data_IF_827144052683
#
_entry.id   IF_827144052683
#
_cell.length_a   1.000
_cell.length_b   1.000
_cell.length_c   1.000
_cell.angle_alpha   90.00
_cell.angle_beta   90.00
_cell.angle_gamma   90.00
#
_symmetry.space_group_name_H-M   'P 1'
#
loop_
_entity.id
_entity.type
_entity.pdbx_description
1 polymer ?
#
# COMPACT_ATOMS: atom_id res chain seq x y z
N UNK A 1 15.21 16.35 -19.37
CA UNK A 1 15.04 17.31 -18.75
C UNK A 1 15.06 17.39 -17.43
N UNK A 2 15.63 18.59 -17.06
CA UNK A 2 16.33 18.90 -15.13
C UNK A 2 15.15 19.53 -15.35
N UNK A 3 14.45 19.46 -13.83
CA UNK A 3 13.49 20.22 -12.78
C UNK A 3 13.83 21.04 -12.00
N UNK A 4 13.54 22.10 -11.65
CA UNK A 4 13.85 23.12 -10.44
C UNK A 4 12.91 22.43 -9.36
N UNK A 5 13.11 22.08 -8.63
CA UNK A 5 12.65 21.85 -7.06
C UNK A 5 13.39 22.43 -6.07
N UNK A 6 12.76 22.90 -4.95
CA UNK A 6 13.30 23.30 -3.76
C UNK A 6 13.45 22.55 -2.66
N UNK A 7 13.73 21.73 -2.02
CA UNK A 7 13.72 20.93 -0.94
C UNK A 7 13.41 21.82 0.54
N UNK A 8 12.44 21.73 1.23
CA UNK A 8 11.83 22.52 2.37
C UNK A 8 11.02 21.24 3.07
N UNK A 9 12.02 21.56 4.70
CA UNK A 9 11.74 20.55 5.66
C UNK A 9 10.79 19.22 5.37
N UNK A 10 11.88 18.58 4.68
CA UNK A 10 11.28 17.03 3.96
C UNK A 10 10.92 17.09 2.93
N UNK A 11 10.16 17.92 2.32
CA UNK A 11 9.25 18.15 1.10
C UNK A 11 10.31 18.37 -0.04
N UNK A 12 9.89 18.17 -1.74
CA UNK A 12 10.17 18.51 -2.23
C UNK A 12 9.10 18.94 -3.41
N UNK A 13 9.13 20.99 -3.37
CA UNK A 13 8.78 21.20 -4.68
C UNK A 13 8.90 21.59 -5.71
N UNK A 14 8.18 21.47 -6.67
CA UNK A 14 8.57 21.79 -7.74
C UNK A 14 8.16 23.59 -8.35
N UNK A 15 9.03 23.89 -8.76
CA UNK A 15 8.71 25.19 -8.77
C UNK A 15 7.85 25.80 -9.93
N UNK A 16 7.32 24.81 -11.03
CA UNK A 16 6.51 25.01 -11.98
C UNK A 16 5.27 23.63 -11.28
N UNK A 17 4.10 24.07 -12.07
CA UNK A 17 3.23 22.75 -11.90
C UNK A 17 3.42 21.67 -12.77
N UNK A 18 3.66 20.21 -12.83
CA UNK A 18 4.34 19.47 -13.69
C UNK A 18 2.98 18.05 -14.02
N UNK A 19 2.33 18.18 -14.89
CA UNK A 19 1.55 16.94 -15.17
C UNK A 19 2.71 15.63 -15.94
N UNK A 20 2.91 14.85 -14.42
CA UNK A 20 3.29 13.30 -15.40
C UNK A 20 2.32 12.99 -15.77
N UNK A 21 2.62 12.13 -16.97
CA UNK A 21 1.72 10.84 -18.07
C UNK A 21 1.98 9.77 -17.24
N UNK A 22 2.55 9.36 -16.01
CA UNK A 22 2.52 8.54 -15.30
C UNK A 22 2.31 8.27 -14.09
N UNK A 23 1.65 7.69 -13.70
CA UNK A 23 1.06 7.86 -11.81
C UNK A 23 2.65 7.32 -11.39
N UNK A 24 3.56 6.40 -11.53
CA UNK A 24 4.78 6.31 -10.80
C UNK A 24 5.88 6.28 -12.16
N UNK A 25 7.34 6.71 -11.56
CA UNK A 25 8.40 6.54 -12.25
C UNK A 25 9.50 7.33 -11.22
N UNK A 26 11.03 6.79 -11.81
CA UNK A 26 12.11 6.71 -11.24
C UNK A 26 12.44 8.18 -10.63
N UNK A 27 12.84 9.21 -9.64
CA UNK A 27 13.89 10.00 -10.01
C UNK A 27 14.65 10.01 -9.15
N UNK A 28 15.84 10.74 -10.42
CA UNK A 28 16.99 10.79 -9.29
C UNK A 28 17.29 12.18 -8.76
N UNK A 29 17.49 12.20 -7.98
CA UNK A 29 17.90 13.41 -7.09
C UNK A 29 19.38 13.61 -6.57
N UNK A 30 20.35 14.68 -7.03
CA UNK A 30 21.42 14.70 -6.42
C UNK A 30 21.78 15.60 -5.41
N UNK A 31 22.02 15.20 -4.00
CA UNK A 31 22.18 16.20 -3.26
C UNK A 31 23.63 15.92 -2.55
N UNK A 32 24.42 17.11 -2.40
CA UNK A 32 25.42 17.46 -1.91
C UNK A 32 25.40 16.45 -0.57
N UNK A 33 26.53 15.91 -0.53
CA UNK A 33 26.72 15.25 1.20
C UNK A 33 26.75 15.98 2.18
N UNK A 34 27.23 17.78 1.68
CA UNK A 34 27.23 18.28 3.47
C UNK A 34 25.49 19.14 3.78
N UNK A 35 24.38 18.49 3.11
CA UNK A 35 23.16 18.54 3.20
C UNK A 35 22.02 17.58 4.01
N UNK A 36 23.45 16.27 4.52
CA UNK A 36 23.08 14.86 5.27
C UNK A 36 23.61 14.54 6.64
N UNK A 37 22.61 15.08 6.99
CA UNK A 37 23.00 14.65 8.61
C UNK A 37 23.12 12.91 8.50
N UNK A 38 23.94 12.29 8.18
CA UNK A 38 23.82 11.15 8.36
C UNK A 38 23.74 10.57 10.06
N UNK A 39 23.78 11.51 11.27
CA UNK A 39 23.30 10.92 12.69
C UNK A 39 22.31 9.54 12.22
N UNK A 40 21.02 9.89 11.32
CA UNK A 40 20.39 9.11 11.50
C UNK A 40 20.74 7.44 10.12
N UNK A 41 20.78 6.55 11.27
CA UNK A 41 20.97 5.32 11.10
C UNK A 41 20.12 4.49 9.76
N UNK A 42 20.97 3.85 8.83
CA UNK A 42 20.41 3.32 7.28
C UNK A 42 19.22 3.09 7.24
N UNK A 43 18.05 3.96 6.99
CA UNK A 43 16.68 3.39 7.00
C UNK A 43 17.20 2.37 5.91
N UNK A 44 16.57 0.87 6.88
CA UNK A 44 16.46 0.23 5.80
C UNK A 44 15.65 0.13 5.36
N UNK A 45 15.99 0.14 3.68
CA UNK A 45 15.68 -0.09 2.23
C UNK A 45 14.19 0.06 2.28
N UNK A 46 13.93 1.43 1.52
CA UNK A 46 12.52 1.70 0.80
C UNK A 46 12.18 0.48 -0.26
N UNK A 47 11.64 -0.81 0.16
CA UNK A 47 11.55 -1.94 0.10
C UNK A 47 10.23 -1.66 0.78
N UNK A 48 8.80 -0.88 -0.41
CA UNK A 48 7.48 -0.75 -0.11
C UNK A 48 7.20 -2.07 -0.14
N UNK A 49 7.67 -3.05 0.45
CA UNK A 49 6.96 -4.32 0.94
C UNK A 49 5.67 -3.56 2.56
N UNK A 50 4.83 -3.41 2.25
CA UNK A 50 3.90 -3.44 3.54
C UNK A 50 4.43 -4.06 4.45
N UNK A 51 4.53 -4.16 5.51
CA UNK A 51 4.35 -4.50 6.68
C UNK A 51 3.42 -5.15 6.93
N UNK A 52 3.57 -6.92 7.19
CA UNK A 52 2.10 -7.23 7.49
C UNK A 52 0.77 -6.43 8.38
N UNK A 53 1.62 -5.84 9.42
CA UNK A 53 1.11 -4.58 10.06
C UNK A 53 0.15 -3.37 8.98
N UNK A 54 0.71 -2.93 8.31
CA UNK A 54 0.63 -1.96 7.32
C UNK A 54 -0.90 -2.68 6.56
N UNK A 55 -0.29 -3.77 6.21
CA UNK A 55 -1.65 -4.76 5.51
C UNK A 55 -2.73 -4.82 5.90
N UNK A 56 -2.84 -5.32 7.51
CA UNK A 56 -3.65 -5.75 8.28
C UNK A 56 -4.21 -4.05 8.93
N UNK A 57 -3.94 -3.23 8.24
CA UNK A 57 -4.20 -1.77 8.77
C UNK A 57 -5.49 -0.87 7.28
N UNK A 58 -4.48 -1.45 6.83
CA UNK A 58 -5.43 -1.31 4.95
C UNK A 58 -6.69 -2.21 5.06
N UNK A 59 -6.49 -3.35 5.49
CA UNK A 59 -7.81 -4.37 5.36
C UNK A 59 -8.84 -4.00 6.02
N UNK A 60 -8.43 -3.55 7.35
CA UNK A 60 -9.09 -2.87 8.27
C UNK A 60 -10.09 -1.98 7.56
N UNK A 61 -9.25 -0.96 6.99
CA UNK A 61 -9.96 0.38 6.34
C UNK A 61 -11.32 -0.29 4.96
N UNK A 62 -10.79 -1.00 4.59
CA UNK A 62 -11.46 -1.63 3.09
C UNK A 62 -12.73 -2.36 3.76
N UNK A 63 -13.12 -2.99 4.76
CA UNK A 63 -13.85 -3.27 6.26
C UNK A 63 -14.48 -2.58 6.39
N UNK A 64 -14.25 -1.36 6.73
CA UNK A 64 -15.38 -0.62 7.49
C UNK A 64 -15.77 -0.13 6.67
N UNK A 65 -15.41 0.49 5.30
CA UNK A 65 -15.78 1.13 4.11
C UNK A 65 -16.88 0.17 3.64
N UNK A 66 -17.08 -1.29 3.42
CA UNK A 66 -17.76 -1.87 3.37
C UNK A 66 -18.84 -2.17 3.82
N UNK A 67 -18.43 -2.42 5.51
CA UNK A 67 -19.75 -2.23 5.83
C UNK A 67 -20.21 -1.18 6.23
N UNK A 68 -19.64 0.24 5.93
CA UNK A 68 -20.60 1.49 5.97
C UNK A 68 -21.42 1.43 4.36
N UNK A 69 -21.23 0.70 3.27
CA UNK A 69 -21.81 0.87 1.80
C UNK A 69 -22.91 -0.16 2.18
N UNK A 70 -22.70 -1.22 3.21
CA UNK A 70 -24.00 -2.69 3.42
C UNK A 70 -24.90 -2.36 4.13
N UNK A 71 -24.36 -1.67 5.17
CA UNK A 71 -25.26 -0.76 6.22
C UNK A 71 -26.15 -2.12 7.02
N UNK A 72 -27.34 -1.93 7.18
CA UNK A 72 -28.07 -3.40 7.72
C UNK A 72 -27.81 -4.51 7.15
N UNK A 73 -27.44 -4.06 5.83
CA UNK A 73 -27.71 -5.87 5.11
C UNK A 73 -26.22 -6.44 5.25
N UNK A 74 -25.06 -5.62 6.47
CA UNK A 74 -23.51 -6.82 6.54
C UNK A 74 -24.18 -7.64 7.43
N UNK A 75 -23.83 -9.01 6.96
CA UNK A 75 -23.72 -10.02 8.45
C UNK A 75 -22.46 -10.36 7.98
N UNK A 76 -22.07 -10.13 9.37
CA UNK A 76 -20.69 -10.67 8.90
C UNK A 76 -20.95 -12.87 9.18
N UNK A 77 -19.91 -13.56 8.33
CA UNK A 77 -19.60 -14.72 8.26
C UNK A 77 -19.62 -15.52 10.09
N UNK A 78 -20.64 -16.73 10.45
CA UNK A 78 -20.00 -16.93 11.25
C UNK A 78 -18.62 -17.54 11.64
N UNK A 79 -18.28 -17.61 13.01
CA UNK A 79 -17.09 -17.92 12.81
C UNK A 79 -16.97 -19.67 12.73
N UNK A 80 -16.16 -20.10 11.58
CA UNK A 80 -15.84 -21.43 11.00
C UNK A 80 -14.60 -21.91 11.51
N UNK A 81 -14.01 -23.19 11.73
CA UNK A 81 -12.93 -23.76 12.20
C UNK A 81 -12.42 -23.71 10.80
N UNK A 82 -10.70 -23.76 11.20
CA UNK A 82 -9.85 -23.72 9.63
C UNK A 82 -10.08 -25.25 8.44
N UNK A 83 -11.05 -25.94 9.48
CA UNK A 83 -11.04 -27.51 8.93
C UNK A 83 -11.68 -27.02 7.65
N UNK A 84 -12.72 -26.58 8.18
CA UNK A 84 -14.03 -26.18 7.54
C UNK A 84 -14.14 -25.31 6.33
N UNK A 85 -13.14 -24.40 6.37
CA UNK A 85 -12.57 -23.43 5.31
C UNK A 85 -11.74 -24.28 4.37
N UNK A 86 -11.24 -25.39 4.67
CA UNK A 86 -10.52 -26.06 4.05
C UNK A 86 -11.00 -26.70 3.40
N UNK A 87 -12.15 -27.04 3.63
CA UNK A 87 -13.17 -28.41 2.87
C UNK A 87 -14.03 -27.49 1.94
N UNK A 88 -14.16 -25.93 2.07
CA UNK A 88 -15.37 -25.34 1.25
C UNK A 88 -14.37 -24.83 0.46
N UNK A 89 -13.46 -24.17 0.82
CA UNK A 89 -11.77 -23.86 -0.37
C UNK A 89 -12.04 -25.00 -1.45
N UNK A 90 -11.44 -26.37 -0.93
CA UNK A 90 -11.00 -27.42 -1.87
C UNK A 90 -12.55 -28.03 -3.13
N UNK A 91 -13.77 -27.67 -2.15
CA UNK A 91 -15.54 -28.00 -2.88
C UNK A 91 -15.38 -26.76 -3.85
N UNK A 92 -15.20 -25.64 -3.67
CA UNK A 92 -15.12 -24.56 -4.85
C UNK A 92 -13.97 -24.92 -5.80
N UNK A 93 -13.21 -24.71 -5.71
CA UNK A 93 -11.87 -25.58 -6.23
C UNK A 93 -12.73 -26.61 -7.47
N UNK A 94 -12.75 -27.97 -7.13
CA UNK A 94 -13.63 -28.58 -7.51
C UNK A 94 -14.34 -28.02 -8.31
N UNK A 95 -15.82 -27.63 -8.02
CA UNK A 95 -16.43 -26.81 -8.97
C UNK A 95 -16.54 -26.44 -10.16
N UNK A 96 -15.02 -25.27 -9.75
CA UNK A 96 -14.55 -24.44 -11.09
C UNK A 96 -13.79 -25.21 -11.82
N UNK A 97 -13.45 -26.32 -11.52
CA UNK A 97 -11.96 -26.77 -12.53
C UNK A 97 -11.98 -28.25 -12.95
N UNK A 98 -13.67 -29.03 -12.39
CA UNK A 98 -14.08 -30.26 -13.16
C UNK A 98 -15.20 -29.89 -13.95
N UNK A 99 -15.51 -28.74 -14.54
CA UNK A 99 -16.14 -28.19 -15.28
C UNK A 99 -15.37 -28.07 -16.99
#
# INVERSE_FOLDING_TARGET
>A
MQVAATYDNGIIRFTQPIQFKHRQFKLMIDLPESEIDTTTAPAASCSSAPTAQAAATAGNAYLAQIQAILGPQFHPRAKTSVEQDKATYVDALEEKYTR
#
